data_IF_521484342193
#
_entry.id   IF_521484342193
#
_cell.length_a   1.000
_cell.length_b   1.000
_cell.length_c   1.000
_cell.angle_alpha   90.00
_cell.angle_beta   90.00
_cell.angle_gamma   90.00
#
_symmetry.space_group_name_H-M   'P 1'
#
loop_
_entity.id
_entity.type
_entity.pdbx_description
1 polymer ?
#
# COMPACT_ATOMS: atom_id res chain seq x y z
N UNK A 1 2.63 1.83 24.95
CA UNK A 1 2.37 1.85 23.21
C UNK A 1 3.75 0.96 22.61
N UNK A 2 3.08 0.49 21.77
CA UNK A 2 4.63 0.05 21.18
C UNK A 2 4.13 0.29 19.72
N UNK A 3 5.39 0.46 19.28
CA UNK A 3 5.71 0.89 17.74
C UNK A 3 7.07 0.19 17.10
N UNK A 4 6.17 -1.06 16.48
CA UNK A 4 7.01 -1.79 15.25
C UNK A 4 7.07 -1.19 14.14
N UNK A 5 8.44 -1.18 13.66
CA UNK A 5 8.90 -0.81 12.36
C UNK A 5 8.85 -2.13 11.21
N UNK A 6 7.94 -1.60 10.35
CA UNK A 6 7.73 -3.17 9.19
C UNK A 6 7.91 -2.80 7.92
N UNK A 7 8.67 -3.72 7.15
CA UNK A 7 8.30 -3.40 6.14
C UNK A 7 7.43 -5.11 4.88
N UNK A 8 6.86 -4.75 3.65
CA UNK A 8 6.24 -5.87 3.62
C UNK A 8 6.55 -5.56 2.15
N UNK A 9 6.55 -6.98 0.80
CA UNK A 9 6.70 -6.69 -0.45
C UNK A 9 5.48 -7.00 -0.89
N UNK A 10 4.80 -6.49 -2.31
CA UNK A 10 3.67 -7.02 -3.05
C UNK A 10 4.01 -7.01 -4.87
N UNK A 11 3.66 -7.75 -5.52
CA UNK A 11 3.27 -7.84 -6.55
C UNK A 11 2.11 -7.78 -7.13
N UNK A 12 1.70 -7.47 -7.91
CA UNK A 12 0.29 -7.41 -8.58
C UNK A 12 0.22 -8.74 -10.26
N UNK A 13 -0.12 -9.48 -9.35
CA UNK A 13 0.18 -11.13 -10.40
C UNK A 13 -1.25 -10.83 -11.07
N UNK A 14 -2.36 -10.15 -11.35
CA UNK A 14 -3.53 -9.63 -12.62
C UNK A 14 -3.81 -8.51 -12.43
N UNK A 15 -4.59 -7.90 -13.73
CA UNK A 15 -5.37 -6.68 -14.01
C UNK A 15 -6.39 -6.73 -12.52
N UNK A 16 -6.47 -6.89 -12.38
CA UNK A 16 -7.76 -7.22 -10.80
C UNK A 16 -7.09 -6.40 -9.70
N UNK A 17 -8.06 -6.06 -9.07
CA UNK A 17 -7.94 -5.27 -7.46
C UNK A 17 -7.28 -6.67 -6.37
N UNK A 18 -5.96 -6.37 -6.24
CA UNK A 18 -5.13 -7.08 -5.11
C UNK A 18 -4.95 -6.38 -3.63
N UNK A 19 -5.48 -7.34 -2.75
CA UNK A 19 -4.98 -6.49 -1.19
C UNK A 19 -3.91 -6.75 -0.85
N UNK A 20 -3.07 -5.83 -0.71
CA UNK A 20 -1.85 -5.88 -0.68
C UNK A 20 -1.45 -5.41 0.85
N UNK A 21 -2.07 -5.33 1.67
CA UNK A 21 -2.14 -4.56 3.64
C UNK A 21 -3.70 -4.47 4.09
N UNK A 22 -3.46 -5.16 4.96
CA UNK A 22 -4.29 -5.24 5.69
C UNK A 22 -3.98 -4.48 7.51
N UNK A 23 -5.15 -3.79 8.20
CA UNK A 23 -4.64 -3.51 9.32
C UNK A 23 -5.59 -4.20 10.17
N UNK A 24 -4.73 -4.59 11.20
CA UNK A 24 -5.71 -5.11 12.41
C UNK A 24 -6.70 -4.74 13.10
N UNK A 25 -7.65 -4.48 13.59
CA UNK A 25 -9.05 -4.41 14.17
C UNK A 25 -8.78 -3.50 15.70
N UNK A 26 -7.00 -4.21 15.80
CA UNK A 26 -6.69 -3.50 17.33
C UNK A 26 -5.30 -2.14 17.28
N UNK A 27 -4.74 -2.25 15.93
CA UNK A 27 -3.65 -1.62 15.91
C UNK A 27 -3.56 0.13 14.38
N UNK A 28 -2.94 0.75 14.63
CA UNK A 28 -3.40 2.00 13.71
C UNK A 28 -2.04 1.49 12.82
N UNK A 29 -1.58 1.78 11.53
CA UNK A 29 -0.35 1.71 10.98
C UNK A 29 -0.21 3.43 10.58
N UNK A 30 1.20 4.00 10.37
CA UNK A 30 1.72 4.72 9.73
C UNK A 30 2.52 4.49 8.53
N UNK A 31 2.31 3.78 7.52
CA UNK A 31 2.49 4.11 6.05
C UNK A 31 3.69 5.30 5.45
N UNK A 32 5.21 5.41 5.53
CA UNK A 32 5.95 6.23 5.32
C UNK A 32 6.48 5.99 3.49
N UNK A 33 6.07 4.84 3.15
CA UNK A 33 6.97 4.58 1.65
C UNK A 33 5.84 3.56 0.89
N UNK A 34 5.11 3.69 0.01
CA UNK A 34 4.79 2.88 -0.48
C UNK A 34 5.68 2.84 -2.28
N UNK A 35 7.17 2.46 -2.50
CA UNK A 35 7.66 2.36 -3.72
C UNK A 35 7.00 0.90 -4.12
N UNK A 36 6.76 1.63 -5.52
CA UNK A 36 6.64 0.75 -6.83
C UNK A 36 7.63 0.52 -8.11
N UNK A 37 7.41 -0.33 -8.96
CA UNK A 37 8.17 -0.73 -10.18
C UNK A 37 7.87 -0.95 -10.86
N UNK A 38 7.95 -0.51 -12.29
CA UNK A 38 7.50 -1.47 -13.92
C UNK A 38 8.80 -2.33 -14.35
N UNK A 39 8.78 -3.28 -14.75
CA UNK A 39 9.24 -3.85 -14.85
C UNK A 39 9.26 -4.03 -16.78
N UNK A 40 7.98 -3.29 -17.20
CA UNK A 40 7.07 -3.69 -18.36
C UNK A 40 8.14 -2.33 -19.08
N UNK A 41 8.11 -2.87 -20.58
CA UNK A 41 8.65 -2.31 -22.03
C UNK A 41 7.62 -1.01 -22.39
N UNK A 42 6.71 -1.01 -21.86
CA UNK A 42 5.92 0.07 -22.31
C UNK A 42 5.54 0.61 -20.59
N UNK A 43 4.61 2.09 -20.91
CA UNK A 43 3.85 2.77 -19.73
C UNK A 43 2.98 1.88 -19.01
N UNK A 44 2.71 1.51 -17.72
CA UNK A 44 1.49 1.25 -17.02
C UNK A 44 0.88 2.10 -16.31
N UNK A 45 -0.83 1.97 -15.99
CA UNK A 45 -0.75 2.78 -15.12
C UNK A 45 -1.58 1.53 -14.44
N UNK A 46 -1.90 2.34 -12.94
CA UNK A 46 -1.78 1.99 -11.11
C UNK A 46 -2.67 2.81 -10.31
N UNK A 47 -3.66 2.13 -10.06
CA UNK A 47 -4.38 2.76 -9.06
C UNK A 47 -4.31 1.93 -7.85
N UNK A 48 -4.06 3.30 -6.98
CA UNK A 48 -4.14 2.53 -5.48
C UNK A 48 -4.89 3.25 -4.19
N UNK A 49 -5.39 2.30 -3.63
CA UNK A 49 -6.97 2.51 -3.01
C UNK A 49 -6.89 2.15 -1.36
N UNK A 50 -7.28 3.44 -0.52
CA UNK A 50 -7.34 3.28 0.91
C UNK A 50 -9.13 2.57 0.84
N UNK A 51 -8.90 1.62 1.79
CA UNK A 51 -10.10 0.88 2.16
C UNK A 51 -10.46 1.55 3.27
N UNK A 52 -12.39 1.64 3.09
CA UNK A 52 -12.18 1.75 4.92
C UNK A 52 -13.63 1.42 4.88
N UNK A 53 -14.57 0.87 5.68
CA UNK A 53 -15.98 0.20 6.20
C UNK A 53 -16.80 0.96 5.40
N UNK A 54 -16.65 2.18 5.07
CA UNK A 54 -17.90 2.99 4.77
C UNK A 54 -17.37 3.36 3.05
N UNK A 55 -16.37 2.88 2.62
CA UNK A 55 -15.98 3.12 1.07
C UNK A 55 -14.57 3.01 0.90
N UNK A 56 -14.06 3.18 -0.44
CA UNK A 56 -13.24 3.42 -0.87
C UNK A 56 -12.67 4.38 -2.12
N UNK A 57 -11.39 5.30 -1.14
CA UNK A 57 -10.98 6.44 -2.17
C UNK A 57 -9.52 5.76 -3.02
N UNK A 58 -9.13 6.39 -4.23
CA UNK A 58 -8.25 6.43 -4.93
C UNK A 58 -6.95 7.38 -4.45
N UNK A 59 -5.92 7.16 -3.94
CA UNK A 59 -5.41 8.15 -3.10
C UNK A 59 -4.09 8.67 -3.83
N UNK A 60 -3.57 7.45 -4.92
CA UNK A 60 -2.51 7.51 -5.98
C UNK A 60 -3.12 7.00 -7.00
N UNK A 61 -3.02 7.52 -8.48
CA UNK A 61 -3.25 7.60 -9.43
C UNK A 61 -1.63 7.83 -10.51
N UNK A 62 -1.37 6.93 -11.26
CA UNK A 62 -0.11 7.12 -12.32
C UNK A 62 0.21 6.65 -13.19
N UNK A 63 0.62 6.69 -13.94
CA UNK A 63 1.47 6.09 -15.19
C UNK A 63 2.60 6.15 -15.10
N UNK A 64 3.10 5.02 -14.29
CA UNK A 64 4.81 4.63 -14.21
C UNK A 64 5.62 4.10 -15.72
N UNK A 65 6.15 5.06 -15.97
CA UNK A 65 7.17 4.70 -17.45
C UNK A 65 7.40 3.50 -17.16
N UNK A 66 7.81 2.91 -18.68
CA UNK A 66 8.80 1.78 -18.47
C UNK A 66 10.21 1.61 -18.01
N UNK A 67 10.51 0.64 -17.31
CA UNK A 67 11.85 0.32 -16.75
C UNK A 67 12.34 1.32 -15.26
N UNK A 68 11.10 1.81 -14.81
CA UNK A 68 10.91 3.35 -13.92
C UNK A 68 10.54 2.62 -12.40
N UNK A 69 10.28 3.52 -11.52
CA UNK A 69 9.67 3.65 -10.42
C UNK A 69 9.31 5.15 -9.79
N UNK A 70 8.29 5.30 -8.90
CA UNK A 70 7.56 5.98 -8.25
C UNK A 70 7.39 5.90 -6.42
N UNK A 71 6.97 6.48 -6.01
CA UNK A 71 6.32 6.42 -4.17
C UNK A 71 5.47 7.30 -3.89
N UNK A 72 4.18 6.04 -3.65
CA UNK A 72 2.81 6.63 -3.85
C UNK A 72 2.64 7.68 -2.34
N UNK A 73 3.85 7.39 -1.55
CA UNK A 73 3.58 8.62 -0.17
C UNK A 73 4.28 9.41 -0.43
N UNK A 74 3.89 10.52 -0.73
CA UNK A 74 4.88 11.84 -0.52
C UNK A 74 4.36 12.73 0.63
N UNK A 75 4.27 12.25 1.95
CA UNK A 75 4.41 12.60 2.98
C UNK A 75 4.25 11.64 4.32
N UNK A 76 2.63 11.10 4.93
CA UNK A 76 2.61 10.02 5.81
C UNK A 76 1.34 9.33 4.88
N UNK A 77 0.89 8.46 5.11
CA UNK A 77 -0.66 7.67 5.19
C UNK A 77 -0.81 7.24 6.60
N UNK A 78 -2.13 7.61 7.36
CA UNK A 78 -1.99 6.91 8.75
C UNK A 78 -3.25 6.26 8.29
N UNK A 79 -3.69 4.79 8.56
CA UNK A 79 -4.33 3.72 8.35
C UNK A 79 -4.78 3.42 9.83
N UNK A 80 -6.05 3.14 9.60
CA UNK A 80 -7.14 3.28 11.21
C UNK A 80 -7.35 1.46 10.88
N UNK A 81 -8.13 1.16 12.08
CA UNK A 81 -8.55 -0.32 12.79
C UNK A 81 -9.48 -0.84 11.23
N UNK A 82 -9.00 -2.18 10.51
CA UNK A 82 -9.79 -2.44 9.39
C UNK A 82 -9.69 -1.95 8.23
N UNK A 83 -8.65 -0.54 8.22
CA UNK A 83 -8.39 -0.23 6.77
C UNK A 83 -7.55 -1.25 6.17
N UNK A 84 -7.70 -1.19 4.60
CA UNK A 84 -6.68 -1.93 4.10
C UNK A 84 -6.24 -1.65 2.60
N UNK A 85 -5.42 -1.62 2.17
CA UNK A 85 -4.85 -1.01 0.52
C UNK A 85 -5.21 -2.19 -0.23
N UNK A 86 -5.54 -1.45 -1.84
CA UNK A 86 -5.89 -2.33 -2.79
C UNK A 86 -5.03 -1.75 -3.71
N UNK A 87 -4.17 -2.26 -4.80
CA UNK A 87 -4.01 -1.73 -5.77
C UNK A 87 -4.22 -2.24 -7.31
N UNK A 88 -4.44 -1.74 -8.09
CA UNK A 88 -4.69 -2.43 -9.58
C UNK A 88 -3.57 -2.49 -10.34
N UNK A 89 -3.72 -2.83 -11.83
CA UNK A 89 -2.14 -2.68 -12.59
C UNK A 89 -2.90 -2.84 -13.98
N UNK A 90 -3.02 -1.93 -15.18
CA UNK A 90 -3.58 -2.41 -16.23
C UNK A 90 -2.78 -3.46 -17.02
N UNK A 91 -1.80 -3.78 -16.78
CA UNK A 91 -0.92 -4.33 -17.24
C UNK A 91 -0.65 -5.58 -16.07
N UNK A 92 -0.80 -6.96 -16.21
CA UNK A 92 -0.64 -8.38 -15.01
C UNK A 92 0.50 -8.51 -15.30
N UNK A 93 1.12 -8.69 -14.14
CA UNK A 93 2.51 -9.31 -13.34
C UNK A 93 3.38 -8.62 -13.69
N UNK A 94 3.53 -7.29 -13.90
CA UNK A 94 4.70 -6.56 -14.47
C UNK A 94 5.14 -5.26 -13.00
N UNK A 95 4.27 -5.58 -12.10
CA UNK A 95 4.36 -4.59 -10.86
C UNK A 95 4.62 -5.11 -9.84
N UNK A 96 5.82 -4.44 -9.38
CA UNK A 96 5.53 -4.92 -7.75
C UNK A 96 6.17 -4.18 -7.13
N UNK A 97 6.37 -3.72 -5.76
CA UNK A 97 7.05 -2.83 -4.52
C UNK A 97 7.08 -3.60 -3.26
N UNK A 98 7.36 -2.44 -2.60
CA UNK A 98 7.69 -2.60 -1.21
C UNK A 98 6.40 -1.14 -0.23
N UNK A 99 5.80 -1.58 0.88
CA UNK A 99 5.41 -1.03 1.91
C UNK A 99 6.30 -1.08 3.09
N UNK A 100 6.94 0.02 3.33
CA UNK A 100 7.59 0.79 4.60
C UNK A 100 6.55 1.48 5.83
N UNK A 101 6.14 1.23 7.00
CA UNK A 101 5.20 1.07 7.64
C UNK A 101 5.09 1.09 9.88
N UNK A 102 5.03 1.65 10.41
CA UNK A 102 5.32 1.38 11.78
C UNK A 102 3.81 1.22 12.26
N UNK A 103 3.71 -0.09 12.99
CA UNK A 103 2.72 -0.56 13.42
C UNK A 103 2.70 -0.40 15.15
N UNK A 104 1.44 0.68 15.15
CA UNK A 104 0.96 1.33 16.78
C UNK A 104 0.24 0.02 17.22
N UNK A 105 0.90 -0.11 18.23
CA UNK A 105 -0.03 -1.24 19.57
C UNK A 105 -0.73 -0.46 20.85
N UNK A 106 -1.76 -1.51 20.91
CA UNK A 106 -1.78 -1.36 22.96
C UNK A 106 -1.10 -2.30 23.34
N UNK A 107 -0.45 -3.25 22.84
CA UNK A 107 -0.56 -4.60 23.17
C UNK A 107 0.75 -4.40 24.60
N UNK A 108 0.73 -5.09 25.26
CA UNK A 108 1.27 -4.51 26.42
C UNK A 108 1.23 -3.38 27.25
N UNK A 109 0.03 -2.56 27.33
CA UNK A 109 -0.29 -1.30 28.50
C UNK A 109 -1.38 -1.81 29.30
N UNK A 110 -0.75 -1.73 30.16
CA UNK A 110 -1.20 -1.97 31.52
C UNK A 110 -2.57 -0.10 31.62
N UNK A 111 -3.65 -0.30 31.66
CA UNK A 111 -4.39 0.60 32.23
C UNK A 111 -4.67 2.01 31.15
#
# INVERSE_FOLDING_TARGET
MTIEYKSEIFRLPTTNLTTVLTVNATTRFIVKEIGVASQHNNTVECDFYLNKANGSAVFFHIQIPADSHDNAIHNTLVMEENDYLTFQVSTAGVVSGQISYAVLSRKNQNG
#
